data_IF_931577130592
#
_entry.id   IF_931577130592
#
_cell.length_a   1.000
_cell.length_b   1.000
_cell.length_c   1.000
_cell.angle_alpha   90.00
_cell.angle_beta   90.00
_cell.angle_gamma   90.00
#
_symmetry.space_group_name_H-M   'P 1'
#
loop_
_entity.id
_entity.type
_entity.pdbx_description
1 polymer ?
#
# COMPACT_ATOMS: atom_id res chain seq x y z
N UNK A 1 -28.65 0.28 34.03
CA UNK A 1 -27.06 0.11 33.92
C UNK A 1 -27.28 -0.93 32.57
N UNK A 2 -28.37 -1.40 32.10
CA UNK A 2 -27.70 -2.18 30.81
C UNK A 2 -27.88 -0.71 29.55
N UNK A 3 -28.75 0.54 29.39
CA UNK A 3 -29.14 1.41 28.88
C UNK A 3 -27.71 2.17 28.91
N UNK A 4 -26.92 2.07 30.21
CA UNK A 4 -25.97 3.07 30.40
C UNK A 4 -25.17 2.14 29.66
N UNK A 5 -24.60 0.92 29.14
CA UNK A 5 -23.79 -0.07 28.53
C UNK A 5 -23.74 0.00 27.48
N UNK A 6 -25.12 0.19 26.53
CA UNK A 6 -25.75 0.37 25.07
C UNK A 6 -25.14 1.48 24.79
N UNK A 7 -25.25 2.59 25.10
CA UNK A 7 -24.98 3.70 24.97
C UNK A 7 -23.33 3.96 24.71
N UNK A 8 -22.29 3.60 26.18
CA UNK A 8 -21.19 3.26 26.11
C UNK A 8 -20.23 2.81 24.95
N UNK A 9 -20.73 1.56 24.41
CA UNK A 9 -20.81 0.83 23.03
C UNK A 9 -20.95 1.74 21.90
N UNK A 10 -22.17 1.93 21.60
CA UNK A 10 -22.52 2.61 20.59
C UNK A 10 -21.71 3.85 20.61
N UNK A 11 -21.23 4.99 21.43
CA UNK A 11 -20.26 6.17 21.53
C UNK A 11 -18.90 5.73 20.80
N UNK A 12 -18.56 4.56 21.96
CA UNK A 12 -16.93 4.29 21.30
C UNK A 12 -17.09 3.84 19.88
N UNK A 13 -17.55 2.99 19.14
CA UNK A 13 -18.08 2.18 17.36
C UNK A 13 -18.08 3.69 16.97
N UNK A 14 -18.45 5.53 17.36
CA UNK A 14 -19.11 6.11 16.76
C UNK A 14 -18.00 6.96 16.72
N UNK A 15 -17.01 6.98 17.69
CA UNK A 15 -15.79 7.56 18.02
C UNK A 15 -14.34 6.96 17.13
N UNK A 16 -14.46 5.46 17.55
CA UNK A 16 -13.64 5.10 16.34
C UNK A 16 -14.21 4.80 14.93
N UNK A 17 -15.33 5.11 14.43
CA UNK A 17 -15.62 5.02 13.01
C UNK A 17 -15.22 6.70 12.36
N UNK A 18 -15.05 7.94 13.53
CA UNK A 18 -14.99 8.83 13.12
C UNK A 18 -13.06 8.78 13.02
N UNK A 19 -12.43 8.57 14.53
CA UNK A 19 -11.37 8.45 14.00
C UNK A 19 -10.43 7.80 12.39
N UNK A 20 -11.06 6.98 12.17
CA UNK A 20 -10.83 6.39 10.77
C UNK A 20 -11.51 7.39 9.51
N UNK A 21 -12.70 7.86 9.69
CA UNK A 21 -12.84 8.56 8.62
C UNK A 21 -11.46 10.37 8.53
N UNK A 22 -11.52 10.60 9.80
CA UNK A 22 -10.03 11.73 9.57
C UNK A 22 -9.20 11.29 9.40
N UNK A 23 -8.76 9.77 9.51
CA UNK A 23 -7.19 9.56 9.17
C UNK A 23 -7.64 9.28 7.67
N UNK A 24 -8.35 8.58 7.14
CA UNK A 24 -8.96 8.27 5.50
C UNK A 24 -8.84 9.71 4.81
N UNK A 25 -9.08 11.05 5.64
CA UNK A 25 -9.10 12.31 4.94
C UNK A 25 -7.61 12.89 5.03
N UNK A 26 -7.01 12.46 6.12
CA UNK A 26 -5.85 13.38 6.34
C UNK A 26 -4.80 12.73 5.35
N UNK A 27 -4.85 11.47 4.75
CA UNK A 27 -4.24 10.35 4.16
C UNK A 27 -4.70 11.19 2.47
N UNK A 28 -6.09 11.03 2.02
CA UNK A 28 -6.47 11.58 0.91
C UNK A 28 -5.66 13.32 0.53
N UNK A 29 -5.34 14.00 1.55
CA UNK A 29 -4.72 15.07 1.86
C UNK A 29 -3.12 15.38 1.40
N UNK A 30 -2.81 14.04 2.41
CA UNK A 30 -1.35 14.12 1.89
C UNK A 30 -1.10 13.48 0.52
N UNK A 31 -1.83 12.63 -0.37
CA UNK A 31 -2.02 11.99 -1.70
C UNK A 31 -2.18 13.38 -2.71
N UNK A 32 -2.91 14.48 -2.31
CA UNK A 32 -3.26 14.99 -3.38
C UNK A 32 -1.53 16.27 -3.48
N UNK A 33 -0.95 16.43 -2.13
CA UNK A 33 0.06 17.20 -2.21
C UNK A 33 1.67 16.54 -2.60
N UNK A 34 2.02 15.11 -2.85
CA UNK A 34 2.87 13.88 -3.10
C UNK A 34 2.74 14.33 -4.26
N UNK A 35 3.87 14.79 -5.16
CA UNK A 35 4.54 15.65 -6.00
C UNK A 35 6.29 15.25 -6.65
N UNK A 36 6.85 14.29 -5.29
CA UNK A 36 8.18 14.13 -6.04
C UNK A 36 8.40 12.76 -5.16
N UNK A 37 9.49 11.93 -5.11
CA UNK A 37 9.88 10.50 -4.41
C UNK A 37 10.06 10.99 -3.21
N UNK A 38 11.05 12.04 -2.53
CA UNK A 38 11.29 12.72 -1.59
C UNK A 38 10.12 12.69 -0.51
N UNK A 39 8.91 13.14 -1.00
CA UNK A 39 7.86 13.26 -0.26
C UNK A 39 7.11 12.24 0.21
N UNK A 40 7.24 11.45 -0.74
CA UNK A 40 7.37 10.03 0.03
C UNK A 40 8.28 9.42 1.05
N UNK A 41 9.22 9.98 1.14
CA UNK A 41 10.71 9.53 2.04
C UNK A 41 10.17 10.23 3.29
N UNK A 42 9.80 11.48 3.39
CA UNK A 42 9.74 11.82 4.71
C UNK A 42 7.97 11.36 5.19
N UNK A 43 7.16 10.51 4.60
CA UNK A 43 6.21 9.82 5.75
C UNK A 43 7.17 9.13 6.32
N UNK A 44 6.20 9.00 7.78
CA UNK A 44 6.60 8.15 8.38
C UNK A 44 6.07 6.34 7.93
N UNK A 45 6.35 5.37 8.56
CA UNK A 45 5.87 4.28 7.36
C UNK A 45 4.40 3.73 7.97
N UNK A 46 4.08 4.50 8.68
CA UNK A 46 2.32 4.14 8.81
C UNK A 46 1.43 5.23 7.71
N UNK A 47 1.92 6.13 7.64
CA UNK A 47 1.54 7.52 6.68
C UNK A 47 1.73 6.50 5.29
N UNK A 48 3.04 6.10 4.69
CA UNK A 48 3.57 5.65 3.54
C UNK A 48 3.08 4.52 3.29
N UNK A 49 2.47 3.62 4.11
CA UNK A 49 1.98 2.49 3.79
C UNK A 49 0.27 2.38 3.63
N UNK A 50 -0.46 3.70 4.10
CA UNK A 50 -2.05 4.21 3.73
C UNK A 50 -1.98 4.74 2.96
N UNK A 51 -0.78 5.60 2.46
CA UNK A 51 -1.20 6.60 1.04
C UNK A 51 -0.85 5.52 0.14
N UNK A 52 0.28 4.60 -0.11
CA UNK A 52 0.27 3.45 -0.66
C UNK A 52 -1.14 2.44 -1.40
N UNK A 53 -1.71 1.73 0.10
CA UNK A 53 -3.03 1.18 -0.02
C UNK A 53 -4.26 1.92 -0.55
N UNK A 54 -3.94 3.61 -0.25
CA UNK A 54 -5.30 4.11 -0.90
C UNK A 54 -4.74 4.33 -2.68
N UNK A 55 -3.74 4.51 -2.64
CA UNK A 55 -3.52 4.69 -4.18
C UNK A 55 -3.65 3.26 -5.46
N UNK A 56 -3.67 2.20 -4.50
CA UNK A 56 -3.67 0.72 -4.82
C UNK A 56 -5.40 0.70 -5.08
N UNK A 57 -6.22 1.53 -4.19
CA UNK A 57 -7.44 0.90 -3.69
C UNK A 57 -8.48 1.72 -5.00
N UNK A 58 -7.76 3.26 -5.18
CA UNK A 58 -8.18 3.87 -6.64
C UNK A 58 -7.70 3.36 -7.93
N UNK A 59 -6.58 2.70 -7.74
CA UNK A 59 -6.35 2.10 -8.63
C UNK A 59 -6.90 0.27 -9.26
N UNK A 60 -8.21 0.16 -8.27
CA UNK A 60 -9.41 -0.78 -8.87
C UNK A 60 -9.03 -2.43 -7.81
N UNK A 61 -7.68 -2.09 -6.42
CA UNK A 61 -7.56 -3.47 -5.87
C UNK A 61 -8.35 -3.60 -4.75
N UNK A 62 -8.74 -4.53 -4.37
CA UNK A 62 -9.98 -5.26 -2.93
C UNK A 62 -8.18 -4.98 -2.30
N UNK A 63 -8.20 -4.45 -0.91
CA UNK A 63 -6.92 -4.79 -0.15
C UNK A 63 -7.50 -5.13 1.24
N UNK A 64 -6.40 -5.55 1.39
CA UNK A 64 -6.44 -6.38 3.16
C UNK A 64 -5.01 -6.42 3.47
N UNK A 65 -4.69 -6.31 4.81
CA UNK A 65 -3.33 -6.48 5.11
C UNK A 65 -3.24 -8.11 6.17
N UNK A 66 -1.90 -8.77 5.79
CA UNK A 66 -1.89 -9.54 6.48
C UNK A 66 -0.38 -10.01 7.21
N UNK A 67 -0.29 -10.82 7.68
CA UNK A 67 0.65 -10.98 8.46
C UNK A 67 1.96 -12.16 7.78
N UNK A 68 0.85 -12.91 6.65
CA UNK A 68 1.57 -14.25 5.87
C UNK A 68 2.82 -13.73 4.89
N UNK A 69 2.90 -12.38 4.65
CA UNK A 69 4.09 -12.02 3.97
C UNK A 69 4.42 -10.06 4.36
N UNK A 70 5.14 -9.95 3.94
CA UNK A 70 5.88 -8.34 4.68
C UNK A 70 6.85 -8.77 5.78
N UNK A 71 7.56 -7.80 5.87
CA UNK A 71 8.16 -7.38 6.80
C UNK A 71 7.95 -6.21 7.49
N UNK A 72 7.52 -6.51 8.85
CA UNK A 72 7.18 -5.37 10.10
C UNK A 72 5.38 -4.89 9.54
N UNK A 73 4.75 -5.49 8.82
CA UNK A 73 3.46 -5.97 8.99
C UNK A 73 3.33 -4.61 7.60
N UNK A 74 4.16 -4.56 6.15
CA UNK A 74 4.05 -4.18 5.20
C UNK A 74 3.23 -5.12 4.13
N UNK A 75 2.94 -6.23 4.84
CA UNK A 75 2.26 -7.69 3.85
C UNK A 75 0.73 -6.92 3.79
N UNK A 76 0.66 -7.09 2.27
CA UNK A 76 -1.15 -6.95 1.81
C UNK A 76 -1.50 -8.41 1.12
N UNK A 77 -2.86 -8.21 0.91
CA UNK A 77 -3.63 -8.94 -0.01
C UNK A 77 -4.00 -8.66 -0.97
N UNK A 78 -4.07 -8.40 -2.13
CA UNK A 78 -4.73 -7.92 -3.58
C UNK A 78 -5.33 -8.87 -4.01
N UNK A 79 -6.57 -8.33 -4.10
CA UNK A 79 -8.08 -8.93 -4.89
C UNK A 79 -8.39 -10.25 -4.15
N UNK A 80 -8.00 -10.85 -3.02
CA UNK A 80 -7.48 -12.13 -2.74
C UNK A 80 -6.79 -13.52 -3.18
N UNK A 81 -6.01 -12.84 -4.26
CA UNK A 81 -5.27 -13.60 -5.15
C UNK A 81 -4.02 -13.73 -5.27
N UNK A 82 -3.25 -12.34 -5.03
CA UNK A 82 -2.15 -11.55 -4.80
C UNK A 82 -1.32 -11.21 -3.25
N UNK A 83 0.00 -11.20 -3.13
CA UNK A 83 0.34 -10.83 -2.45
C UNK A 83 1.24 -9.36 -2.63
N UNK A 84 1.41 -8.69 -1.81
CA UNK A 84 1.90 -7.42 -1.94
C UNK A 84 2.95 -6.84 -0.45
N UNK A 85 4.06 -6.80 -1.07
CA UNK A 85 5.16 -6.02 -0.15
C UNK A 85 5.50 -4.90 -0.44
N UNK A 86 4.60 -3.78 1.00
CA UNK A 86 5.87 -2.91 0.59
C UNK A 86 6.87 -2.14 1.31
N UNK A 87 7.90 -2.26 0.65
CA UNK A 87 9.39 -1.69 1.49
C UNK A 87 9.52 -0.23 1.09
N UNK A 88 10.02 0.59 2.35
CA UNK A 88 10.50 1.82 2.71
C UNK A 88 11.32 2.18 3.22
N UNK A 89 12.46 2.51 2.12
CA UNK A 89 13.83 3.22 2.73
C UNK A 89 14.40 4.36 1.75
N UNK A 90 15.54 4.44 1.86
CA UNK A 90 16.09 5.61 1.02
C UNK A 90 16.26 5.69 -0.37
N UNK A 91 16.02 6.63 -1.36
CA UNK A 91 15.75 6.66 -2.66
C UNK A 91 16.95 6.23 -3.29
N UNK A 92 17.89 6.19 -3.22
CA UNK A 92 19.14 5.38 -3.71
C UNK A 92 19.38 3.76 -3.38
N UNK A 93 18.57 3.75 -2.55
CA UNK A 93 18.49 2.14 -2.58
C UNK A 93 18.54 1.30 -3.19
N UNK A 94 18.91 0.06 -3.26
CA UNK A 94 18.70 -0.61 -4.68
C UNK A 94 18.27 -2.24 -4.47
N UNK A 95 17.56 -2.57 -4.62
CA UNK A 95 16.54 -3.70 -4.03
C UNK A 95 17.29 -4.83 -4.46
N UNK A 96 17.91 -5.58 -3.73
CA UNK A 96 18.53 -7.13 -3.93
C UNK A 96 17.58 -8.42 -3.74
N UNK A 97 18.15 -9.65 -4.70
CA UNK A 97 16.75 -10.70 -4.69
C UNK A 97 16.60 -10.98 -3.79
N UNK A 98 17.05 -11.10 -2.45
CA UNK A 98 16.47 -11.56 -1.63
C UNK A 98 15.69 -11.09 -0.99
N UNK A 99 14.78 -9.89 -1.03
CA UNK A 99 13.85 -9.80 -0.51
C UNK A 99 12.41 -9.93 -1.71
N UNK A 100 13.11 -10.54 -2.85
CA UNK A 100 12.27 -11.03 -3.94
C UNK A 100 12.47 -12.43 -3.06
N UNK A 101 13.03 -12.85 -3.20
CA UNK A 101 13.38 -14.56 -2.41
C UNK A 101 12.15 -14.66 -1.62
N UNK A 102 12.33 -13.82 -0.57
CA UNK A 102 11.57 -13.85 0.58
C UNK A 102 10.08 -13.60 0.64
N UNK A 103 9.43 -13.08 -0.64
CA UNK A 103 8.03 -13.02 -0.89
C UNK A 103 7.34 -14.52 -1.78
N UNK A 104 8.38 -14.45 -2.52
CA UNK A 104 8.08 -16.08 -3.36
C UNK A 104 7.94 -17.17 -2.66
N UNK A 105 8.83 -17.22 -1.49
CA UNK A 105 8.83 -18.15 -0.24
C UNK A 105 7.22 -18.40 0.41
N UNK A 106 7.19 -17.31 0.91
CA UNK A 106 5.80 -16.67 1.07
C UNK A 106 4.17 -16.80 0.74
N UNK A 107 4.55 -16.95 -1.00
CA UNK A 107 3.64 -17.20 -2.12
C UNK A 107 3.27 -18.50 -2.03
N UNK A 108 4.13 -19.15 -2.07
CA UNK A 108 4.31 -20.84 -1.87
C UNK A 108 4.16 -21.28 -0.93
N UNK A 109 4.60 -20.52 0.19
CA UNK A 109 3.93 -21.63 1.36
C UNK A 109 2.53 -21.32 1.97
N UNK A 110 1.74 -20.32 1.28
CA UNK A 110 0.27 -20.34 1.46
C UNK A 110 -0.21 -19.88 -0.01
N UNK A 111 0.23 -21.09 -0.86
CA UNK A 111 -0.53 -21.32 -2.30
C UNK A 111 -1.34 -20.13 -3.00
N UNK A 112 -0.12 -18.86 -3.30
CA UNK A 112 -0.81 -17.90 -3.52
C UNK A 112 0.44 -17.45 -5.36
N UNK A 113 -0.25 -17.43 -5.94
CA UNK A 113 0.70 -17.29 -7.69
C UNK A 113 1.48 -16.09 -7.99
N UNK A 114 0.75 -15.11 -7.18
CA UNK A 114 1.22 -13.51 -7.92
C UNK A 114 1.54 -12.63 -7.09
N UNK A 115 3.16 -12.01 -6.84
CA UNK A 115 3.67 -11.03 -6.02
C UNK A 115 3.55 -9.99 -6.58
N UNK A 116 3.79 -8.85 -5.65
CA UNK A 116 3.79 -7.15 -5.95
C UNK A 116 4.88 -6.72 -4.92
N UNK A 117 5.59 -6.37 -5.25
CA UNK A 117 7.13 -5.69 -4.49
C UNK A 117 7.21 -4.10 -4.90
N UNK A 118 6.95 -3.73 -4.04
CA UNK A 118 6.35 -2.16 -4.06
C UNK A 118 7.73 -1.37 -3.09
N UNK A 119 8.79 -0.67 -3.86
CA UNK A 119 9.90 0.14 -3.17
C UNK A 119 10.04 1.60 -3.36
N UNK A 120 10.35 2.56 -3.00
CA UNK A 120 10.60 3.51 -2.98
C UNK A 120 12.16 3.88 -3.94
N UNK A 121 13.10 3.01 -3.87
CA UNK A 121 14.03 3.01 -4.69
C UNK A 121 13.96 2.44 -6.07
N UNK A 122 15.04 1.58 -6.62
CA UNK A 122 15.36 0.80 -7.67
C UNK A 122 15.45 -0.70 -7.31
N UNK A 123 14.93 -1.80 -8.14
CA UNK A 123 15.67 -3.08 -8.32
C UNK A 123 16.83 -3.34 -8.91
N UNK A 124 17.82 -4.06 -8.55
CA UNK A 124 19.03 -4.69 -9.07
C UNK A 124 18.65 -5.89 -10.87
N UNK A 125 19.42 -5.28 -11.86
CA UNK A 125 18.70 -6.60 -12.77
C UNK A 125 18.47 -7.78 -12.50
N UNK A 126 19.63 -8.33 -11.66
CA UNK A 126 19.22 -10.06 -10.68
C UNK A 126 17.86 -10.27 -10.46
N UNK A 127 17.37 -9.16 -9.27
CA UNK A 127 16.38 -9.07 -8.79
C UNK A 127 15.15 -8.94 -9.76
N UNK A 128 14.64 -7.97 -10.60
CA UNK A 128 13.86 -7.83 -12.06
C UNK A 128 14.11 -9.03 -12.29
N UNK A 129 14.65 -9.65 -12.59
CA UNK A 129 14.73 -11.28 -13.51
C UNK A 129 14.26 -12.27 -12.80
N UNK A 130 14.36 -11.94 -11.23
CA UNK A 130 13.73 -12.88 -10.53
C UNK A 130 12.52 -12.90 -10.44
N UNK A 131 11.99 -11.45 -9.94
CA UNK A 131 10.19 -11.06 -9.79
C UNK A 131 9.83 -11.94 -11.02
N UNK A 132 9.87 -11.38 -12.55
CA UNK A 132 9.72 -11.87 -13.54
C UNK A 132 9.51 -13.27 -13.61
N UNK A 133 10.51 -14.28 -13.16
CA UNK A 133 10.29 -15.93 -13.36
C UNK A 133 9.19 -16.35 -12.28
N UNK A 134 9.34 -15.38 -11.20
CA UNK A 134 8.20 -16.04 -10.21
C UNK A 134 6.56 -15.05 -10.07
N UNK A 135 6.54 -14.59 -11.09
CA UNK A 135 5.18 -13.77 -11.35
C UNK A 135 5.02 -12.64 -10.37
N UNK A 136 6.17 -11.78 -10.30
CA UNK A 136 6.04 -11.06 -9.24
C UNK A 136 6.44 -9.40 -9.68
N UNK A 137 5.41 -8.80 -9.58
CA UNK A 137 5.23 -7.20 -10.07
C UNK A 137 6.48 -6.36 -9.36
N UNK A 138 7.40 -6.03 -10.21
CA UNK A 138 8.33 -4.86 -9.48
C UNK A 138 8.15 -3.54 -9.58
N UNK A 139 7.70 -2.82 -8.75
CA UNK A 139 7.18 -1.31 -8.57
C UNK A 139 8.27 -0.88 -8.20
N UNK A 140 9.09 -0.07 -8.56
CA UNK A 140 10.14 1.11 -8.41
C UNK A 140 9.47 2.12 -8.19
N UNK A 141 10.46 3.52 -7.63
CA UNK A 141 10.08 4.71 -6.78
C UNK A 141 9.05 5.85 -8.20
N UNK A 142 10.14 5.09 -9.28
CA UNK A 142 9.46 6.42 -10.37
C UNK A 142 7.78 5.44 -10.28
N UNK A 143 7.56 4.69 -10.95
CA UNK A 143 6.39 3.62 -10.95
C UNK A 143 5.42 3.63 -9.89
N UNK A 144 5.70 4.23 -8.72
CA UNK A 144 5.06 4.72 -7.74
C UNK A 144 4.42 5.67 -7.39
N UNK A 145 5.67 6.71 -7.85
CA UNK A 145 5.06 8.34 -8.06
C UNK A 145 4.18 8.43 -8.93
N UNK A 146 4.24 7.37 -10.19
CA UNK A 146 3.62 7.94 -11.41
C UNK A 146 1.99 7.45 -10.94
N UNK A 147 2.24 5.62 -10.46
CA UNK A 147 0.78 5.92 -9.80
C UNK A 147 0.13 6.30 -8.28
N UNK A 148 1.23 7.26 -8.16
CA UNK A 148 0.49 8.45 -7.38
C UNK A 148 -0.06 9.47 -8.10
N UNK A 149 0.50 10.03 -8.89
CA UNK A 149 -0.03 11.21 -10.14
C UNK A 149 -0.89 10.94 -10.68
N UNK A 150 -1.31 9.05 -10.77
CA UNK A 150 -2.36 8.65 -11.83
C UNK A 150 -3.80 8.98 -10.97
N UNK A 151 -3.89 8.54 -9.78
CA UNK A 151 -4.84 8.33 -8.78
C UNK A 151 -5.42 10.05 -8.45
N UNK A 152 -4.21 11.22 -8.52
CA UNK A 152 -4.98 12.19 -8.05
C UNK A 152 -5.84 12.78 -9.31
N UNK A 153 -5.45 12.76 -10.44
CA UNK A 153 -6.00 13.14 -11.72
C UNK A 153 -7.52 12.37 -11.95
N UNK A 154 -7.74 11.11 -11.43
CA UNK A 154 -8.73 10.84 -11.93
C UNK A 154 -10.20 11.33 -11.21
N UNK A 155 -9.61 11.97 -10.04
CA UNK A 155 -10.88 12.96 -9.27
C UNK A 155 -11.07 13.69 -9.60
N UNK A 156 -11.02 14.47 -10.40
CA UNK A 156 -11.06 16.03 -11.46
C UNK A 156 -12.23 14.87 -12.86
N UNK A 157 -12.44 13.89 -13.09
CA UNK A 157 -13.37 13.48 -13.78
C UNK A 157 -14.59 13.30 -13.45
N UNK A 158 -15.29 13.30 -11.92
CA UNK A 158 -16.18 12.82 -11.45
C UNK A 158 -16.85 14.45 -10.13
N UNK A 159 -16.44 15.85 -11.48
CA UNK A 159 -16.98 16.84 -10.85
C UNK A 159 -18.48 16.70 -12.04
N UNK A 160 -19.87 16.67 -11.23
CA UNK A 160 -20.86 16.65 -12.78
C UNK A 160 -20.49 17.61 -13.89
N UNK A 161 -20.83 17.80 -14.97
CA UNK A 161 -20.85 18.68 -15.69
C UNK A 161 -22.33 19.61 -14.97
N UNK A 162 -21.60 20.88 -15.36
CA UNK A 162 -22.70 22.08 -14.87
C UNK A 162 -23.91 22.37 -16.10
#
# INVERSE_FOLDING_TARGET
MLLFYLILLISLKVFLVTKDCLYKRKINELLKVINSKEDLLYLNFRDYMSVIIEVLKRNGYKIKSTRDCGIDGSGLILNSIQFAEIWKHGLNQIIDVELAMNLAKCMQKNSVYRGMLITLGDFKPCAKAFCHRNVIECVNGDQLLNMCKAVQKTKAILQPAK
#
